data_IF_885680425740
#
_entry.id   IF_885680425740
#
_cell.length_a   1.000
_cell.length_b   1.000
_cell.length_c   1.000
_cell.angle_alpha   90.00
_cell.angle_beta   90.00
_cell.angle_gamma   90.00
#
_symmetry.space_group_name_H-M   'P 1'
#
loop_
_entity.id
_entity.type
_entity.pdbx_description
1 polymer ?
#
# COMPACT_ATOMS: atom_id res chain seq x y z
N UNK A 1 -5.93 -4.93 10.76
CA UNK A 1 -5.39 -6.02 9.58
C UNK A 1 -4.33 -5.21 9.12
N UNK A 2 -3.16 -5.99 9.10
CA UNK A 2 -1.76 -5.63 9.14
C UNK A 2 -1.16 -4.96 7.80
N UNK A 3 -0.67 -4.05 7.79
CA UNK A 3 -0.16 -3.49 6.08
C UNK A 3 0.69 -4.41 5.98
N UNK A 4 0.76 -5.53 4.75
CA UNK A 4 1.96 -5.99 3.87
C UNK A 4 2.68 -5.47 3.85
N UNK A 5 3.03 -4.04 3.53
CA UNK A 5 4.50 -3.33 3.51
C UNK A 5 5.11 -3.07 4.96
N UNK A 6 4.23 -2.44 5.59
CA UNK A 6 5.16 -1.70 7.25
C UNK A 6 4.46 -2.63 8.76
N UNK A 7 3.99 -3.23 7.76
CA UNK A 7 3.36 -4.26 9.31
C UNK A 7 2.66 -3.66 10.24
N UNK A 8 2.63 -2.29 9.71
CA UNK A 8 1.52 -1.50 11.25
C UNK A 8 0.34 -2.44 11.28
N UNK A 9 -0.41 -2.34 12.15
CA UNK A 9 -1.69 -2.59 12.41
C UNK A 9 -2.97 -1.67 12.36
N UNK A 10 -3.67 -1.51 11.53
CA UNK A 10 -4.38 -0.66 10.84
C UNK A 10 -5.11 -1.06 9.53
N UNK A 11 -5.78 0.14 9.40
CA UNK A 11 -6.93 -0.21 8.12
C UNK A 11 -5.95 0.04 7.13
N UNK A 12 -6.07 -1.33 5.98
CA UNK A 12 -5.54 -1.58 4.73
C UNK A 12 -7.00 -1.81 3.79
N UNK A 13 -6.63 -1.20 2.78
CA UNK A 13 -7.09 -1.50 1.21
C UNK A 13 -6.45 -2.23 0.29
N UNK A 14 -7.29 -3.12 -0.50
CA UNK A 14 -6.89 -4.01 -1.43
C UNK A 14 -6.17 -2.74 -2.68
N UNK A 15 -4.82 -3.45 -2.49
CA UNK A 15 -4.03 -2.17 -3.66
C UNK A 15 -3.30 -3.36 -4.81
N UNK A 16 -3.76 -3.10 -5.72
CA UNK A 16 -3.32 -3.68 -7.14
C UNK A 16 -2.66 -2.65 -8.35
N UNK A 17 -1.63 -2.61 -7.93
CA UNK A 17 -0.36 -2.02 -9.04
C UNK A 17 0.46 -2.50 -10.04
N UNK A 18 0.60 -2.60 -11.08
CA UNK A 18 1.44 -3.11 -12.11
C UNK A 18 2.13 -4.63 -11.06
N UNK A 19 1.35 -5.53 -11.38
CA UNK A 19 1.27 -7.16 -10.75
C UNK A 19 2.04 -7.32 -9.29
N UNK A 20 1.59 -5.81 -8.56
CA UNK A 20 1.65 -6.48 -6.99
C UNK A 20 0.18 -6.15 -6.68
N UNK A 21 -0.07 -7.12 -5.86
CA UNK A 21 -1.53 -7.31 -5.29
C UNK A 21 -1.47 -7.79 -4.02
N UNK A 22 -1.58 -6.44 -3.25
CA UNK A 22 -1.33 -7.01 -1.69
C UNK A 22 -2.26 -5.87 -0.96
N UNK A 23 -2.14 -6.16 0.29
CA UNK A 23 -3.17 -5.24 1.37
C UNK A 23 -2.42 -4.18 1.66
N UNK A 24 -2.69 -2.64 1.69
CA UNK A 24 -1.71 -1.64 2.12
C UNK A 24 -2.66 -0.95 3.09
N UNK A 25 -1.98 -0.13 3.56
CA UNK A 25 -2.70 1.10 3.96
C UNK A 25 -2.05 2.64 3.51
N UNK A 26 -3.36 3.46 3.59
CA UNK A 26 -2.83 4.88 3.05
C UNK A 26 -1.73 5.32 2.64
N UNK A 27 -0.97 5.30 4.04
CA UNK A 27 0.62 6.12 4.16
C UNK A 27 1.32 5.54 2.87
N UNK A 28 1.37 3.91 2.71
CA UNK A 28 1.98 3.02 2.11
C UNK A 28 1.66 3.59 0.29
N UNK A 29 0.31 3.36 0.29
CA UNK A 29 -0.35 3.76 -1.00
C UNK A 29 0.19 5.25 -1.54
N UNK A 30 -0.01 6.22 -0.87
CA UNK A 30 0.27 7.75 -1.00
C UNK A 30 1.76 7.48 -1.18
N UNK A 31 2.46 6.73 -0.68
CA UNK A 31 4.47 6.40 -1.26
C UNK A 31 3.72 6.15 -2.30
N UNK A 32 3.35 4.91 -2.46
CA UNK A 32 3.81 4.46 -4.11
C UNK A 32 3.83 5.29 -5.37
N UNK A 33 2.24 6.01 -4.87
CA UNK A 33 1.71 6.65 -6.10
C UNK A 33 2.49 7.89 -6.20
N UNK A 34 3.49 8.40 -5.12
CA UNK A 34 4.33 9.68 -5.45
C UNK A 34 5.20 8.93 -6.41
N UNK A 35 6.39 7.62 -6.16
CA UNK A 35 6.92 6.80 -6.58
C UNK A 35 6.78 6.60 -8.19
N UNK A 36 5.81 6.23 -8.77
CA UNK A 36 5.22 6.16 -10.07
C UNK A 36 4.69 7.51 -10.65
N UNK A 37 4.72 8.60 -10.13
CA UNK A 37 4.38 10.21 -10.19
C UNK A 37 5.93 10.53 -10.98
N UNK A 38 6.62 10.51 -10.74
CA UNK A 38 8.24 10.80 -11.41
C UNK A 38 8.83 9.78 -12.08
#
# INVERSE_FOLDING_TARGET
>A
MKCGRCSRNTTVEHYEVDGYTGYLCEECVETWDRIQSE
#
